data_IF_881567217201
#
_entry.id   IF_881567217201
#
_cell.length_a   1.000
_cell.length_b   1.000
_cell.length_c   1.000
_cell.angle_alpha   90.00
_cell.angle_beta   90.00
_cell.angle_gamma   90.00
#
_symmetry.space_group_name_H-M   'P 1'
#
loop_
_entity.id
_entity.type
_entity.pdbx_description
1 polymer ?
#
# COMPACT_ATOMS: atom_id res chain seq x y z
N UNK A 1 -4.90 0.39 2.01
CA UNK A 1 -4.51 1.40 2.92
C UNK A 1 -4.63 2.46 2.79
N UNK A 2 -4.21 3.29 1.58
CA UNK A 2 -4.07 4.86 1.51
C UNK A 2 -5.80 5.34 1.23
N UNK A 3 -6.55 4.65 1.21
CA UNK A 3 -7.97 5.05 1.25
C UNK A 3 -8.10 5.32 2.74
N UNK A 4 -8.00 4.31 3.20
CA UNK A 4 -8.00 4.32 4.66
C UNK A 4 -7.70 5.20 5.85
N UNK A 5 -6.15 5.41 5.27
CA UNK A 5 -5.31 6.73 6.57
C UNK A 5 -5.97 8.10 5.84
N UNK A 6 -6.31 8.36 4.50
CA UNK A 6 -6.96 9.42 4.33
C UNK A 6 -8.59 9.75 4.75
N UNK A 7 -9.32 8.62 4.72
CA UNK A 7 -10.88 8.88 5.34
C UNK A 7 -10.13 9.20 7.21
N UNK A 8 -9.38 9.11 8.07
CA UNK A 8 -9.02 8.93 9.39
C UNK A 8 -9.38 7.77 10.11
N UNK A 9 -9.76 6.96 9.36
CA UNK A 9 -9.40 5.68 10.00
C UNK A 9 -8.13 5.28 11.35
N UNK A 10 -7.12 6.14 10.97
CA UNK A 10 -6.12 5.90 12.12
C UNK A 10 -6.70 6.94 13.50
N UNK A 11 -7.50 7.69 13.60
CA UNK A 11 -8.10 8.10 14.57
C UNK A 11 -9.03 7.30 15.32
N UNK A 12 -9.47 6.18 14.54
CA UNK A 12 -10.95 5.47 14.88
C UNK A 12 -10.16 4.44 15.47
N UNK A 13 -8.85 3.64 14.58
CA UNK A 13 -8.82 2.11 14.94
C UNK A 13 -7.92 2.17 13.76
N UNK A 14 -6.10 1.95 14.50
CA UNK A 14 -5.35 1.95 13.78
C UNK A 14 -4.52 0.42 13.40
N UNK A 15 -5.57 -0.31 13.75
CA UNK A 15 -5.35 -1.91 14.01
C UNK A 15 -5.19 -2.70 12.59
N UNK A 16 -6.20 -1.94 11.63
CA UNK A 16 -6.27 -2.78 10.09
C UNK A 16 -4.82 -2.10 9.14
N UNK A 17 -4.58 -1.12 10.05
CA UNK A 17 -3.45 -0.04 8.72
C UNK A 17 -1.76 -1.00 9.44
N UNK A 18 -2.05 -1.27 10.28
CA UNK A 18 -0.46 -1.95 11.30
C UNK A 18 -1.20 -3.13 10.65
N UNK A 19 -1.84 -4.40 10.27
CA UNK A 19 -1.95 -5.55 10.00
C UNK A 19 -1.66 -5.28 8.41
N UNK A 20 -1.99 -4.21 7.55
CA UNK A 20 -1.61 -3.88 6.08
C UNK A 20 -0.33 -3.17 6.02
N UNK A 21 0.52 -3.01 6.71
CA UNK A 21 1.52 -2.39 6.68
C UNK A 21 2.77 -3.97 7.01
N UNK A 22 2.23 -4.72 7.92
CA UNK A 22 3.01 -6.14 8.56
C UNK A 22 3.11 -6.81 6.75
N UNK A 23 1.86 -6.59 6.20
CA UNK A 23 1.47 -7.96 5.07
C UNK A 23 2.89 -7.29 3.74
N UNK A 24 2.43 -5.90 4.06
CA UNK A 24 3.51 -5.01 2.99
C UNK A 24 4.99 -5.65 3.18
N UNK A 25 5.51 -5.21 4.08
CA UNK A 25 6.82 -5.62 4.77
C UNK A 25 7.12 -6.83 4.31
N UNK A 26 6.54 -7.94 4.52
CA UNK A 26 6.90 -9.19 4.56
C UNK A 26 6.80 -9.51 2.80
N UNK A 27 6.19 -9.04 2.20
CA UNK A 27 6.03 -9.23 1.10
C UNK A 27 7.25 -8.34 0.08
N UNK A 28 8.15 -7.54 0.71
CA UNK A 28 9.30 -6.82 0.03
C UNK A 28 10.09 -7.99 -0.09
N UNK A 29 10.77 -7.81 -1.44
CA UNK A 29 11.82 -9.08 -1.84
C UNK A 29 13.15 -8.35 -1.61
N UNK A 30 14.74 -9.59 -1.23
CA UNK A 30 15.70 -8.67 -0.70
C UNK A 30 16.34 -7.43 -1.82
N UNK A 31 15.44 -7.61 -2.90
CA UNK A 31 15.83 -6.46 -3.89
C UNK A 31 15.58 -5.12 -3.66
N UNK A 32 14.40 -5.15 -2.83
CA UNK A 32 13.61 -4.16 -2.12
C UNK A 32 12.19 -3.82 -2.94
N UNK A 33 12.44 -4.76 -4.14
CA UNK A 33 11.39 -4.51 -5.40
C UNK A 33 10.21 -5.55 -4.16
N UNK A 34 8.77 -5.17 -4.86
CA UNK A 34 7.38 -6.22 -4.22
C UNK A 34 7.10 -7.33 -5.43
N UNK A 35 6.81 -8.06 -5.71
CA UNK A 35 6.59 -9.52 -6.22
C UNK A 35 5.41 -8.64 -7.13
N UNK A 36 5.25 -9.32 -8.33
CA UNK A 36 4.01 -8.85 -9.42
C UNK A 36 2.74 -10.39 -8.91
N UNK A 37 1.63 -9.31 -8.89
CA UNK A 37 0.48 -9.79 -8.69
C UNK A 37 -0.59 -10.02 -9.99
N UNK A 38 -1.61 -9.95 -10.04
CA UNK A 38 -2.16 -10.35 -11.13
C UNK A 38 -2.79 -8.93 -11.71
N UNK A 39 -2.98 -9.08 -13.23
CA UNK A 39 -3.01 -7.56 -13.98
C UNK A 39 -4.33 -6.52 -12.98
N UNK A 40 -3.53 -5.79 -12.90
CA UNK A 40 -4.70 -4.16 -12.01
C UNK A 40 -5.45 -3.32 -13.53
N UNK A 41 -4.90 -3.44 -14.03
CA UNK A 41 -5.60 -2.43 -14.82
C UNK A 41 -6.59 -2.43 -15.77
N UNK A 42 -7.52 -1.93 -15.70
CA UNK A 42 -9.12 -1.88 -16.45
C UNK A 42 -9.28 -0.91 -17.37
N UNK A 43 -9.49 -0.90 -18.74
CA UNK A 43 -10.42 -0.22 -19.60
C UNK A 43 -11.14 -1.00 -20.13
N UNK A 44 -12.37 0.35 -20.01
CA UNK A 44 -13.86 -0.02 -20.39
C UNK A 44 -14.39 -1.81 -20.27
N UNK A 45 -13.87 -2.67 -18.50
CA UNK A 45 -14.04 -3.63 -18.20
C UNK A 45 -13.96 -4.20 -19.16
N UNK A 46 -13.38 -4.50 -20.37
CA UNK A 46 -13.00 -5.21 -21.59
C UNK A 46 -11.00 -5.60 -21.41
N UNK A 47 -10.77 -4.20 -21.52
CA UNK A 47 -9.14 -4.40 -21.77
C UNK A 47 -8.39 -4.35 -20.72
N UNK A 48 -7.23 -5.56 -20.56
CA UNK A 48 -6.76 -5.17 -19.29
C UNK A 48 -5.23 -4.97 -19.85
N UNK A 49 -4.45 -3.90 -18.75
CA UNK A 49 -3.51 -3.52 -18.60
C UNK A 49 -2.57 -3.94 -17.64
N UNK A 50 -1.20 -4.49 -18.02
CA UNK A 50 0.18 -4.41 -16.71
C UNK A 50 0.63 -3.30 -16.69
N UNK A 51 0.58 -2.82 -15.44
CA UNK A 51 1.11 -1.52 -15.13
C UNK A 51 2.38 -1.77 -13.72
N UNK A 52 2.94 -1.82 -14.41
CA UNK A 52 4.22 -3.11 -13.74
C UNK A 52 5.25 -2.60 -12.54
N UNK A 53 5.05 -0.92 -12.72
CA UNK A 53 5.16 -0.26 -11.79
C UNK A 53 4.37 0.12 -10.68
N UNK A 54 3.58 -0.20 -10.72
CA UNK A 54 2.68 -0.34 -9.53
C UNK A 54 2.79 -0.74 -8.50
N UNK A 55 3.67 -2.03 -8.59
CA UNK A 55 4.08 -3.20 -7.86
C UNK A 55 4.61 -2.60 -6.33
N UNK A 56 5.90 -1.41 -7.14
CA UNK A 56 6.89 -0.89 -6.33
C UNK A 56 6.07 0.25 -5.83
N UNK A 57 5.29 1.64 -6.74
CA UNK A 57 5.31 3.11 -6.24
C UNK A 57 3.95 2.71 -5.40
N UNK A 58 2.74 1.78 -5.40
CA UNK A 58 1.85 2.19 -4.10
C UNK A 58 1.90 1.40 -2.89
N UNK A 59 2.88 0.18 -2.79
CA UNK A 59 3.45 -0.51 -1.48
C UNK A 59 3.95 1.05 -0.57
N UNK A 60 5.44 1.60 -1.43
CA UNK A 60 5.98 2.60 -1.50
C UNK A 60 5.07 4.03 -0.36
N UNK A 61 4.27 3.77 -1.67
CA UNK A 61 3.45 5.57 -0.94
C UNK A 61 2.66 5.03 0.16
N UNK A 62 1.47 3.59 -0.15
CA UNK A 62 1.10 3.43 1.09
C UNK A 62 2.20 3.34 2.51
N UNK A 63 3.22 2.85 2.46
CA UNK A 63 4.13 2.96 3.57
C UNK A 63 4.45 4.02 4.37
N UNK A 64 4.97 5.16 3.41
CA UNK A 64 5.05 6.05 3.69
C UNK A 64 4.12 6.79 4.15
N UNK A 65 3.30 7.10 3.96
CA UNK A 65 2.12 8.06 4.13
C UNK A 65 1.60 7.07 5.93
N UNK A 66 1.65 6.13 5.75
CA UNK A 66 1.71 5.34 6.96
C UNK A 66 2.66 5.58 8.08
N UNK A 67 3.88 5.71 7.68
CA UNK A 67 5.34 6.01 8.89
C UNK A 67 4.42 7.50 9.28
N UNK A 68 4.65 8.50 8.29
CA UNK A 68 4.16 9.89 8.47
C UNK A 68 2.92 10.58 9.52
N UNK A 69 2.03 9.27 9.72
CA UNK A 69 0.66 9.36 9.97
C UNK A 69 0.54 8.96 11.47
N UNK A 70 0.97 8.12 11.47
CA UNK A 70 0.82 6.83 12.56
C UNK A 70 2.15 6.63 13.45
N UNK A 71 3.74 6.36 12.76
CA UNK A 71 4.78 6.42 13.71
C UNK A 71 5.14 8.10 13.95
N UNK A 72 5.10 8.72 12.53
CA UNK A 72 5.73 10.31 13.26
C UNK A 72 5.09 11.08 14.33
N UNK A 73 3.68 10.67 14.29
CA UNK A 73 2.56 11.53 15.19
C UNK A 73 3.15 10.76 16.84
N UNK A 74 3.72 10.16 16.87
CA UNK A 74 3.71 9.18 18.45
C UNK A 74 5.19 9.46 18.81
N UNK A 75 6.17 9.49 18.48
CA UNK A 75 7.34 10.21 18.23
C UNK A 75 7.60 11.70 19.31
#
# INVERSE_FOLDING_TARGET
MLGLIYAGQVELDPAPLYRAAKELINMQLETGEFPQQEILGSFNSSLFFNYTNYRNLFPIWALGEFHRRLLAKRA
#
